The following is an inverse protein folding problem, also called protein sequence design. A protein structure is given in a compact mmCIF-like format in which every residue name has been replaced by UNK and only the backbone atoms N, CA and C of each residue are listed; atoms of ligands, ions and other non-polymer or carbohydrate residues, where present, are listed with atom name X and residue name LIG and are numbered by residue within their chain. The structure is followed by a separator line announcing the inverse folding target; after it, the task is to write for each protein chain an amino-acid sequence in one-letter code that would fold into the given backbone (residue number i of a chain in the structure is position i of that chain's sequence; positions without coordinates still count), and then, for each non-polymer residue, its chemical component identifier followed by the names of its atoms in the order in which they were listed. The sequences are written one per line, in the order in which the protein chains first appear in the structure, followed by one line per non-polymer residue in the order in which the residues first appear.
data_IF_376249368039
#
_entry.id   IF_376249368039
#
_cell.length_a   1.000
_cell.length_b   1.000
_cell.length_c   1.000
_cell.angle_alpha   90.00
_cell.angle_beta   90.00
_cell.angle_gamma   90.00
#
_symmetry.space_group_name_H-M   'P 1'
#
loop_
_entity.id
_entity.type
_entity.pdbx_description
1 polymer ?
#
# COMPACT_ATOMS: atom_id res chain seq x y z
N UNK A 1 24.38 16.71 -4.53
CA UNK A 1 22.93 17.72 -3.53
C UNK A 1 22.20 16.37 -3.52
N UNK A 2 21.25 16.71 -2.28
CA UNK A 2 20.73 15.13 -1.53
C UNK A 2 19.44 16.20 -1.12
N UNK A 3 18.33 15.33 -1.52
CA UNK A 3 17.28 15.72 -2.36
C UNK A 3 15.96 14.51 -1.01
N UNK A 4 15.07 15.43 -0.58
CA UNK A 4 14.38 15.06 -0.22
C UNK A 4 12.63 15.33 -0.75
N UNK A 5 11.53 14.29 -1.70
CA UNK A 5 10.88 14.61 -2.66
C UNK A 5 9.44 14.28 -2.17
N UNK A 6 8.94 15.29 -2.60
CA UNK A 6 7.30 15.20 -2.07
C UNK A 6 6.86 14.94 -0.74
N UNK A 7 7.39 16.06 -0.13
CA UNK A 7 6.90 16.27 1.33
C UNK A 7 5.53 16.59 1.73
N UNK A 8 5.50 15.98 2.46
CA UNK A 8 3.67 16.22 3.40
C UNK A 8 3.45 17.45 3.64
N UNK A 9 1.91 17.78 3.32
CA UNK A 9 1.92 18.95 3.72
C UNK A 9 1.16 18.89 5.45
N UNK A 10 2.45 19.80 6.01
CA UNK A 10 1.97 19.75 7.61
C UNK A 10 3.03 18.14 8.15
N UNK A 11 3.89 17.69 7.49
CA UNK A 11 4.34 16.74 8.13
C UNK A 11 5.22 17.19 9.44
N UNK A 12 5.13 16.56 10.73
CA UNK A 12 5.79 16.81 11.92
C UNK A 12 5.29 18.14 12.60
N UNK A 13 4.35 18.34 12.26
CA UNK A 13 3.52 19.36 12.99
C UNK A 13 2.59 18.83 14.35
N UNK A 14 2.12 17.43 13.60
CA UNK A 14 1.02 16.57 15.10
C UNK A 14 2.08 15.53 14.89
N UNK A 15 1.95 14.73 16.04
CA UNK A 15 2.48 13.70 16.58
C UNK A 15 1.63 12.20 15.93
N UNK A 16 0.79 12.45 15.37
CA UNK A 16 -0.05 11.61 14.52
C UNK A 16 0.43 11.91 12.68
N UNK A 17 1.87 12.69 12.80
CA UNK A 17 2.35 12.53 11.46
C UNK A 17 3.74 12.89 11.07
N UNK A 18 4.48 12.32 12.13
CA UNK A 18 5.80 12.30 12.45
C UNK A 18 6.71 12.87 10.61
N UNK A 19 7.25 13.34 10.97
CA UNK A 19 8.38 13.77 9.70
C UNK A 19 9.24 12.46 10.03
N UNK A 20 9.18 11.87 8.81
CA UNK A 20 9.61 10.52 7.81
C UNK A 20 11.06 10.40 8.23
N UNK A 21 12.00 9.77 9.06
CA UNK A 21 12.79 9.89 9.50
C UNK A 21 14.08 9.65 8.12
N UNK A 22 15.28 10.57 8.37
CA UNK A 22 16.05 9.80 7.17
C UNK A 22 17.08 8.51 7.37
N UNK A 23 17.22 7.91 6.71
CA UNK A 23 16.94 7.83 4.79
C UNK A 23 15.93 7.96 4.25
N UNK A 24 14.48 7.37 4.48
CA UNK A 24 13.56 7.28 4.68
C UNK A 24 12.70 7.90 3.41
N UNK A 25 11.57 7.75 2.55
CA UNK A 25 11.37 8.33 1.50
C UNK A 25 10.52 9.51 2.45
N UNK A 26 10.35 11.01 2.58
CA UNK A 26 8.99 11.72 2.29
C UNK A 26 7.40 11.11 2.46
N UNK A 27 7.32 10.40 1.64
CA UNK A 27 5.89 10.07 0.93
C UNK A 27 6.28 8.55 0.67
N UNK A 28 6.04 7.55 1.42
CA UNK A 28 6.17 6.19 0.85
C UNK A 28 4.99 5.58 0.07
N UNK A 29 3.50 6.11 0.16
CA UNK A 29 2.42 5.47 -0.85
C UNK A 29 3.28 5.96 -2.25
N UNK A 30 3.35 6.70 -2.78
CA UNK A 30 4.36 6.74 -3.97
C UNK A 30 4.97 5.77 -4.60
N UNK A 31 5.81 5.62 -3.65
CA UNK A 31 7.07 4.86 -3.66
C UNK A 31 6.38 3.00 -4.13
N UNK A 32 5.54 3.04 -3.13
CA UNK A 32 4.83 1.47 -3.25
C UNK A 32 4.02 1.31 -4.22
N UNK A 33 3.62 2.44 -4.79
CA UNK A 33 2.51 2.41 -5.97
C UNK A 33 3.38 1.97 -7.02
N UNK A 34 4.91 2.31 -7.76
CA UNK A 34 5.41 2.13 -8.74
C UNK A 34 5.84 0.16 -8.19
N UNK A 35 6.55 0.16 -7.28
CA UNK A 35 6.87 -1.29 -6.98
C UNK A 35 5.56 -2.19 -7.14
N UNK A 36 4.41 -1.89 -6.43
CA UNK A 36 3.32 -2.48 -6.79
C UNK A 36 2.90 -2.79 -8.09
N UNK A 37 2.64 -1.68 -8.72
CA UNK A 37 2.64 -1.68 -10.18
C UNK A 37 3.31 -2.73 -11.26
N UNK A 38 4.44 -2.69 -10.93
CA UNK A 38 6.04 -3.48 -11.49
C UNK A 38 5.30 -4.89 -11.11
N UNK A 39 5.16 -5.28 -9.58
CA UNK A 39 4.98 -6.24 -9.10
C UNK A 39 3.72 -7.19 -9.89
N UNK A 40 2.88 -6.34 -10.08
CA UNK A 40 1.37 -6.60 -10.45
C UNK A 40 1.67 -7.52 -12.31
N UNK A 41 2.41 -6.19 -12.74
CA UNK A 41 2.80 -6.09 -14.41
C UNK A 41 3.66 -7.99 -14.68
N UNK A 42 4.46 -7.75 -13.66
CA UNK A 42 5.82 -8.90 -13.70
C UNK A 42 5.31 -10.62 -13.44
N UNK A 43 3.78 -10.71 -12.49
CA UNK A 43 2.70 -11.68 -12.53
C UNK A 43 1.91 -11.98 -13.42
N UNK A 44 1.33 -10.59 -14.59
CA UNK A 44 0.97 -11.22 -15.66
C UNK A 44 1.18 -11.13 -17.00
N UNK A 45 2.33 -10.42 -16.99
CA UNK A 45 3.91 -11.26 -18.00
C UNK A 45 4.81 -12.40 -18.08
N UNK A 46 4.06 -12.72 -16.60
CA UNK A 46 4.87 -14.42 -16.48
C UNK A 46 3.41 -14.95 -16.88
N UNK A 47 2.16 -14.73 -16.80
CA UNK A 47 1.27 -15.92 -16.75
C UNK A 47 0.93 -15.73 -18.28
N UNK A 48 1.23 -14.85 -18.85
CA UNK A 48 0.74 -14.74 -20.48
C UNK A 48 2.15 -15.24 -21.41
N UNK A 49 3.30 -15.57 -20.54
CA UNK A 49 4.35 -16.29 -20.73
C UNK A 49 4.06 -17.29 -20.66
N UNK A 50 3.24 -18.45 -20.07
CA UNK A 50 3.00 -19.60 -19.83
C UNK A 50 2.02 -20.23 -20.48
N UNK A 51 0.99 -19.37 -21.17
CA UNK A 51 0.03 -19.24 -22.49
C UNK A 51 0.82 -19.23 -23.75
N UNK A 52 1.74 -18.86 -24.11
CA UNK A 52 2.32 -18.74 -25.46
C UNK A 52 2.15 -17.19 -26.26
N UNK A 53 1.46 -16.29 -25.36
CA UNK A 53 0.80 -14.77 -25.36
C UNK A 53 1.72 -14.05 -25.05
N UNK A 54 2.62 -14.28 -24.69
CA UNK A 54 3.78 -13.20 -24.45
C UNK A 54 4.59 -12.16 -25.53
N UNK A 55 4.23 -11.18 -25.94
CA UNK A 55 5.04 -10.61 -27.56
C UNK A 55 6.39 -9.98 -26.71
N UNK A 56 7.02 -9.54 -27.28
CA UNK A 56 8.44 -8.78 -27.23
C UNK A 56 7.66 -7.37 -26.33
N UNK A 57 7.97 -6.53 -25.25
CA UNK A 57 7.63 -5.28 -24.83
C UNK A 57 6.25 -5.60 -24.32
N UNK A 58 5.41 -6.68 -23.90
CA UNK A 58 4.17 -6.51 -23.34
C UNK A 58 4.53 -6.29 -21.68
N UNK A 59 5.97 -6.62 -20.95
CA UNK A 59 6.01 -5.85 -20.21
C UNK A 59 5.86 -5.01 -19.88
N UNK A 60 6.28 -3.89 -20.40
CA UNK A 60 6.76 -2.72 -20.54
C UNK A 60 5.37 -1.70 -20.92
N UNK A 61 4.05 -2.26 -21.87
CA UNK A 61 2.88 -1.75 -21.90
C UNK A 61 2.06 -1.95 -20.88
N UNK A 62 2.36 -3.11 -19.89
CA UNK A 62 1.58 -3.80 -18.74
C UNK A 62 1.71 -3.27 -17.55
N UNK A 63 3.42 -2.75 -17.39
CA UNK A 63 3.85 -1.57 -16.68
C UNK A 63 3.15 -0.40 -15.80
N UNK A 64 3.16 0.03 -17.74
CA UNK A 64 2.57 1.45 -17.79
C UNK A 64 0.94 1.82 -17.27
N UNK A 65 0.24 0.49 -17.39
CA UNK A 65 -0.87 0.60 -17.49
C UNK A 65 -1.58 0.32 -15.62
N UNK A 66 -0.85 -0.66 -15.79
CA UNK A 66 -0.55 -0.88 -14.22
C UNK A 66 -0.34 0.09 -12.80
N UNK A 67 1.14 0.49 -13.40
CA UNK A 67 1.80 1.53 -12.56
C UNK A 67 0.81 3.28 -13.01
N UNK A 68 0.31 3.43 -13.76
CA UNK A 68 -1.03 4.60 -14.19
C UNK A 68 -2.02 3.91 -13.13
N UNK A 69 -2.65 3.07 -12.60
CA UNK A 69 -3.72 2.91 -11.90
C UNK A 69 -3.28 2.80 -10.77
N UNK A 70 -2.06 2.27 -10.35
CA UNK A 70 -1.63 2.01 -8.64
C UNK A 70 -1.30 3.88 -8.25
N UNK A 71 -0.80 4.27 -9.32
CA UNK A 71 -0.71 6.21 -8.99
C UNK A 71 -1.95 7.08 -8.92
N UNK A 72 -2.58 6.51 -9.65
CA UNK A 72 -4.05 6.78 -9.82
C UNK A 72 -4.90 6.46 -8.09
N UNK A 73 -4.40 5.53 -7.99
CA UNK A 73 -4.45 5.21 -6.53
C UNK A 73 -4.36 5.83 -5.13
N UNK A 74 -2.90 5.80 -5.15
CA UNK A 74 -1.91 6.54 -4.07
C UNK A 74 -2.25 8.34 -4.20
N UNK A 75 -2.60 8.55 -5.80
CA UNK A 75 -3.33 10.45 -5.48
C UNK A 75 -4.47 10.84 -5.14
N UNK A 76 -5.23 9.17 -5.07
CA UNK A 76 -6.58 9.56 -3.95
C UNK A 76 -6.22 8.90 -2.12
N UNK A 77 -5.48 8.39 -2.20
CA UNK A 77 -4.80 8.33 -0.98
C UNK A 77 -4.16 9.64 -0.32
N UNK A 78 -3.20 10.28 -1.04
CA UNK A 78 -2.44 11.22 -0.73
C UNK A 78 -3.48 12.51 -0.13
N UNK A 79 -4.50 12.75 -1.38
CA UNK A 79 -5.61 13.84 -1.30
C UNK A 79 -6.48 13.38 0.43
N UNK A 80 -6.81 12.43 0.38
CA UNK A 80 -7.66 12.15 1.22
C UNK A 80 -6.71 12.09 2.65
N UNK A 81 -5.44 11.71 2.83
CA UNK A 81 -4.30 12.07 3.86
C UNK A 81 -4.13 13.46 4.05
N UNK A 82 -4.01 14.30 3.14
CA UNK A 82 -4.10 15.80 3.31
C UNK A 82 -5.72 16.32 4.03
N UNK A 83 -6.27 16.34 3.45
CA UNK A 83 -7.77 16.93 3.85
C UNK A 83 -7.95 16.34 5.05
N UNK A 84 -7.83 14.96 5.77
CA UNK A 84 -7.71 14.49 7.23
C UNK A 84 -6.59 15.70 8.11
N UNK A 85 -5.42 15.62 7.50
CA UNK A 85 -4.51 16.45 8.34
C UNK A 85 -5.24 17.73 8.34
N UNK A 86 -5.24 18.67 7.47
CA UNK A 86 -6.20 20.12 7.71
C UNK A 86 -6.71 19.94 8.33
N UNK A 87 -7.92 19.11 8.90
CA UNK A 87 -8.90 19.15 9.53
C UNK A 87 -8.37 18.72 10.92
N UNK A 88 -7.41 17.77 10.89
CA UNK A 88 -6.63 18.03 12.62
C UNK A 88 -5.83 19.49 12.78
N UNK A 89 -5.24 19.67 12.07
CA UNK A 89 -4.31 21.01 12.39
C UNK A 89 -5.36 22.09 12.58
N UNK A 90 -6.33 22.54 11.71
CA UNK A 90 -7.38 23.47 11.93
C UNK A 90 -7.83 23.35 13.45
N UNK A 91 -8.06 21.86 13.33
CA UNK A 91 -8.95 21.69 15.01
C UNK A 91 -8.30 22.23 16.24
N UNK A 92 -6.42 21.50 15.63
CA UNK A 92 -5.10 22.09 16.87
C UNK A 92 -4.88 23.55 17.13
N UNK A 93 -5.43 24.48 16.25
CA UNK A 93 -5.22 26.20 16.43
C UNK A 93 -3.74 26.32 15.48
N UNK A 94 -3.16 24.74 14.81
CA UNK A 94 -1.87 24.86 13.91
C UNK A 94 -1.76 25.66 13.27
N UNK A 95 -1.29 26.46 12.04
CA UNK A 95 -1.21 26.83 10.68
C UNK A 95 -0.33 25.50 10.02
N UNK A 96 -1.00 24.70 8.83
CA UNK A 96 -0.61 23.82 8.22
C UNK A 96 0.76 24.41 7.13
N UNK A 97 1.59 23.92 7.36
CA UNK A 97 2.79 23.97 6.31
C UNK A 97 2.14 23.67 5.01
N UNK A 98 2.62 24.52 3.73
CA UNK A 98 2.49 23.97 2.71
C UNK A 98 3.21 23.09 2.09
N UNK A 99 2.88 22.16 0.99
CA UNK A 99 3.05 20.81 0.04
C UNK A 99 4.87 21.86 -0.17
N UNK A 100 6.00 20.70 -0.13
CA UNK A 100 6.84 21.31 -0.65
C UNK A 100 7.49 20.43 -1.62
N UNK A 101 7.51 20.46 -3.13
CA UNK A 101 8.22 19.71 -3.83
C UNK A 101 9.47 18.74 -4.02
N UNK A 102 10.15 19.79 -2.85
CA UNK A 102 11.39 18.94 -2.72
C UNK A 102 11.96 20.14 -1.64
N UNK A 103 12.79 19.04 -0.56
CA UNK A 103 13.71 19.53 1.01
C UNK A 103 15.19 19.44 0.45
N UNK A 104 15.68 20.13 0.97
CA UNK A 104 17.70 19.69 1.27
C UNK A 104 17.42 18.36 2.30
N UNK A 105 17.95 17.42 2.16
CA UNK A 105 18.72 16.43 3.33
C UNK A 105 19.66 16.26 3.68
N UNK A 106 20.09 15.90 4.90
CA UNK A 106 21.30 15.51 5.21
C UNK A 106 22.15 14.88 4.68
N UNK A 107 21.55 13.27 4.41
CA UNK A 107 22.31 13.05 4.02
C UNK A 107 21.67 11.85 2.66
N UNK A 108 21.89 11.14 1.82
CA UNK A 108 21.22 10.41 1.07
C UNK A 108 20.41 9.88 1.47
N UNK A 109 19.16 9.40 0.29
CA UNK A 109 17.70 9.42 1.07
C UNK A 109 17.62 7.97 -0.12
N UNK A 110 16.41 7.57 0.23
CA UNK A 110 15.80 6.91 -0.73
C UNK A 110 14.59 7.76 -2.10
N UNK A 111 15.29 8.64 -1.90
CA UNK A 111 14.45 9.85 -3.24
C UNK A 111 15.85 9.73 -3.95
N UNK A 112 16.68 9.95 -3.14
CA UNK A 112 17.55 10.29 -4.31
C UNK A 112 18.16 9.23 -5.34
N UNK A 113 17.81 8.36 -4.61
CA UNK A 113 18.12 6.76 -5.38
C UNK A 113 17.08 6.28 -6.50
N UNK A 114 15.88 7.12 -6.07
CA UNK A 114 14.90 7.04 -6.90
C UNK A 114 15.12 7.74 -8.03
N UNK A 115 15.06 9.20 -7.68
CA UNK A 115 15.32 10.34 -8.74
C UNK A 115 16.71 9.35 -10.01
N UNK A 116 17.76 9.17 -9.24
CA UNK A 116 19.07 8.76 -10.23
C UNK A 116 18.60 7.41 -10.98
N UNK A 117 17.29 6.64 -10.59
CA UNK A 117 16.56 5.40 -11.11
C UNK A 117 15.66 5.84 -12.20
N UNK A 118 14.95 7.27 -12.17
CA UNK A 118 13.86 7.80 -12.92
C UNK A 118 14.76 8.54 -13.98
N UNK A 119 16.35 9.09 -13.72
CA UNK A 119 17.03 10.04 -15.12
C UNK A 119 17.59 8.45 -15.50
N UNK A 120 17.66 7.56 -15.22
CA UNK A 120 18.17 6.88 -15.83
C UNK A 120 17.39 5.96 -16.55
N UNK A 121 16.10 5.69 -16.32
CA UNK A 121 14.81 5.02 -17.03
C UNK A 121 14.93 5.54 -18.39
N UNK A 122 14.26 7.58 -17.77
CA UNK A 122 14.30 8.15 -18.87
C UNK A 122 14.83 8.21 -19.75
N UNK A 123 16.52 8.30 -19.36
CA UNK A 123 17.57 8.02 -20.71
C UNK A 123 17.54 7.05 -21.23
N UNK A 124 17.30 5.89 -20.89
CA UNK A 124 16.97 4.71 -21.31
C UNK A 124 15.93 4.59 -22.50
N UNK A 125 14.60 5.01 -22.16
CA UNK A 125 13.75 5.35 -23.05
C UNK A 125 13.78 5.76 -24.09
N UNK A 126 14.37 6.69 -24.49
CA UNK A 126 15.31 7.75 -25.48
C UNK A 126 15.59 6.89 -26.50
N UNK A 127 15.83 5.82 -26.64
CA UNK A 127 16.78 4.92 -26.92
C UNK A 127 15.91 3.70 -27.60
N UNK A 128 15.17 4.12 -28.92
CA UNK A 128 13.77 3.55 -29.64
C UNK A 128 14.16 1.97 -29.73
N UNK A 129 15.87 2.00 -30.55
CA UNK A 129 16.28 0.50 -30.62
C UNK A 129 15.72 -0.49 -29.73
N UNK A 130 16.08 -0.11 -28.52
CA UNK A 130 15.84 -1.08 -27.18
C UNK A 130 14.24 -1.42 -26.82
N UNK A 131 13.69 -0.64 -27.37
CA UNK A 131 12.15 -0.87 -27.01
C UNK A 131 11.29 -0.89 -28.45
N UNK A 132 11.70 -1.22 -29.21
CA UNK A 132 11.00 -1.59 -30.57
C UNK A 132 9.41 -1.87 -30.81
N UNK A 133 8.74 -2.64 -29.66
CA UNK A 133 7.79 -3.01 -29.14
C UNK A 133 6.75 -2.13 -28.43
N UNK A 134 7.48 -1.31 -27.93
CA UNK A 134 6.72 -0.37 -27.06
C UNK A 134 6.52 0.65 -27.58
N UNK A 135 5.49 1.10 -27.82
CA UNK A 135 5.59 2.83 -28.65
C UNK A 135 4.61 4.13 -28.21
N UNK A 136 5.03 5.26 -27.89
CA UNK A 136 4.30 6.13 -27.66
C UNK A 136 4.83 6.27 -26.09
N UNK A 137 3.61 6.54 -25.01
CA UNK A 137 4.20 7.11 -23.56
C UNK A 137 4.47 5.53 -22.96
N UNK A 138 3.70 4.66 -23.30
CA UNK A 138 4.11 3.46 -22.99
C UNK A 138 5.32 3.32 -22.81
N UNK A 139 6.01 3.58 -23.63
CA UNK A 139 7.71 3.14 -23.61
C UNK A 139 8.70 3.92 -22.67
N UNK A 140 7.86 5.06 -22.55
CA UNK A 140 8.74 6.26 -21.80
C UNK A 140 8.33 5.90 -19.84
N UNK A 141 6.63 5.36 -19.83
CA UNK A 141 6.33 5.28 -18.77
C UNK A 141 6.72 3.84 -18.20
N UNK A 142 6.50 2.93 -19.10
CA UNK A 142 6.76 1.61 -18.68
C UNK A 142 8.43 1.43 -18.11
N UNK A 143 9.40 1.83 -18.64
CA UNK A 143 11.00 2.26 -18.55
C UNK A 143 10.81 3.03 -17.36
N UNK A 144 10.55 4.01 -17.56
CA UNK A 144 10.84 4.61 -15.90
C UNK A 144 10.05 4.05 -14.67
N UNK A 145 8.95 3.69 -14.74
CA UNK A 145 8.40 3.13 -13.76
C UNK A 145 8.78 1.60 -13.23
N UNK A 146 9.18 0.98 -14.33
CA UNK A 146 10.39 -0.33 -13.81
C UNK A 146 11.56 0.09 -13.28
N UNK A 147 12.57 1.43 -13.66
CA UNK A 147 13.59 1.68 -13.01
C UNK A 147 13.75 2.25 -11.58
N UNK A 148 12.36 3.45 -11.36
CA UNK A 148 11.93 3.41 -10.10
C UNK A 148 11.49 2.46 -9.35
N UNK A 149 11.18 1.69 -9.45
CA UNK A 149 10.60 -0.09 -8.92
C UNK A 149 12.13 -0.54 -8.23
N UNK A 150 12.74 -1.08 -9.24
CA UNK A 150 14.27 -1.46 -8.91
C UNK A 150 14.79 -0.50 -7.82
N UNK A 151 14.95 1.06 -7.99
CA UNK A 151 15.70 1.94 -7.09
C UNK A 151 14.89 1.66 -5.85
N UNK A 152 13.46 1.52 -5.69
CA UNK A 152 12.25 0.55 -4.31
C UNK A 152 12.79 -0.06 -3.71
N UNK A 153 13.61 -1.10 -4.71
CA UNK A 153 13.40 -2.52 -3.75
C UNK A 153 14.71 -2.14 -3.36
N UNK A 154 15.86 -2.03 -4.70
CA UNK A 154 17.56 -1.75 -4.11
C UNK A 154 17.84 -1.24 -2.81
N UNK A 155 17.32 0.04 -3.42
CA UNK A 155 18.13 1.61 -2.65
C UNK A 155 17.67 1.23 -0.88
N UNK A 156 17.14 0.05 -0.52
CA UNK A 156 16.95 -0.03 0.94
C UNK A 156 18.28 -0.68 1.22
N UNK A 157 18.67 -1.97 0.55
CA UNK A 157 19.69 -2.60 0.50
C UNK A 157 21.15 -1.69 0.20
N UNK A 158 21.22 -0.91 -0.68
CA UNK A 158 21.97 0.16 -0.58
C UNK A 158 22.33 1.09 0.46
N UNK A 159 21.07 1.44 0.96
CA UNK A 159 21.26 2.49 2.36
C UNK A 159 21.58 1.78 3.42
N UNK A 160 21.35 0.45 3.35
CA UNK A 160 21.57 -0.12 4.84
C UNK A 160 22.86 -0.44 4.81
N UNK A 161 23.84 -0.66 3.61
CA UNK A 161 25.35 -0.69 3.82
C UNK A 161 26.13 0.58 4.23
N UNK A 162 25.37 1.94 3.81
CA UNK A 162 26.45 2.92 3.70
C UNK A 162 25.54 3.78 4.78
N UNK A 163 24.52 3.75 5.51
CA UNK A 163 23.79 4.44 6.14
C UNK A 163 22.62 3.54 7.74
N UNK A 164 22.45 4.06 8.46
CA UNK A 164 21.64 2.98 9.33
C UNK A 164 20.43 2.78 9.14
N UNK A 165 20.21 2.54 7.86
CA UNK A 165 18.71 2.80 7.06
C UNK A 165 17.71 1.58 7.83
N UNK A 166 18.60 0.35 8.24
CA UNK A 166 17.81 -0.83 9.15
C UNK A 166 16.86 -0.03 10.36
N UNK A 167 18.23 0.39 11.16
CA UNK A 167 17.56 0.51 12.35
C UNK A 167 16.38 1.87 12.48
N UNK A 168 16.76 2.91 11.26
CA UNK A 168 15.76 3.77 11.54
C UNK A 168 14.49 3.21 10.56
N UNK A 169 14.48 2.47 9.49
CA UNK A 169 13.52 1.81 9.43
C UNK A 169 12.61 1.18 10.34
N UNK A 170 13.27 0.29 10.76
CA UNK A 170 12.41 -0.27 12.39
C UNK A 170 11.78 0.73 13.11
N UNK A 171 12.56 1.35 13.68
CA UNK A 171 12.41 2.50 14.73
C UNK A 171 11.01 3.26 14.02
N UNK A 172 10.89 3.56 13.35
CA UNK A 172 9.98 4.33 12.47
C UNK A 172 8.69 3.32 12.17
N UNK A 173 8.69 1.98 12.15
CA UNK A 173 7.31 1.50 12.06
C UNK A 173 6.97 1.05 12.99
N UNK A 174 7.84 0.89 13.88
CA UNK A 174 7.05 1.01 16.10
C UNK A 174 6.44 2.18 16.30
N UNK A 175 7.15 3.66 15.70
CA UNK A 175 6.55 4.56 16.13
C UNK A 175 5.07 4.88 14.93
N UNK A 176 5.11 4.63 13.87
CA UNK A 176 3.69 4.82 13.10
C UNK A 176 2.42 3.68 13.55
N UNK A 177 3.32 2.27 14.38
CA UNK A 177 2.10 1.74 14.84
C UNK A 177 1.56 2.01 16.27
N UNK A 178 2.68 2.89 17.02
CA UNK A 178 2.02 2.58 18.16
C UNK A 178 1.26 4.46 18.06
N UNK A 179 1.66 5.26 17.55
CA UNK A 179 0.24 5.90 16.77
C UNK A 179 -0.84 5.68 16.42
N UNK A 180 -0.73 5.25 15.53
CA UNK A 180 -2.41 4.37 14.88
C UNK A 180 -2.65 3.72 15.87
N UNK A 181 -2.21 2.98 17.03
CA UNK A 181 -3.13 2.41 18.31
C UNK A 181 -3.42 3.17 18.91
N UNK A 182 -2.56 4.73 18.78
CA UNK A 182 -3.13 5.86 19.88
C UNK A 182 -4.64 6.42 18.90
N UNK A 183 -4.81 6.26 17.84
CA UNK A 183 -5.51 6.95 16.76
C UNK A 183 -6.91 5.96 16.75
N UNK A 184 -6.57 4.95 17.12
CA UNK A 184 -8.14 4.09 17.14
C UNK A 184 -9.21 4.47 17.71
N UNK A 185 -9.00 5.31 19.12
CA UNK A 185 -10.25 5.96 19.90
C UNK A 185 -10.71 7.18 18.70
N UNK A 186 -9.58 8.21 17.90
CA UNK A 186 -9.96 9.46 16.94
C UNK A 186 -10.95 8.67 15.64
N UNK A 187 -10.91 7.56 15.24
CA UNK A 187 -11.71 6.78 14.00
C UNK A 187 -13.65 6.50 14.55
N UNK A 188 -13.77 7.93 15.79
CA UNK A 188 -15.36 8.25 15.77
C UNK A 188 -16.16 8.56 14.68
N UNK A 189 -17.14 8.25 14.50
CA UNK A 189 -17.84 8.20 13.41
C UNK A 189 -18.38 10.01 13.14
N UNK A 190 -17.69 10.92 14.26
CA UNK A 190 -18.22 12.10 13.75
C UNK A 190 -16.73 12.86 12.67
N UNK A 191 -16.13 12.26 12.93
CA UNK A 191 -14.43 12.43 12.04
C UNK A 191 -15.24 12.24 10.48
N UNK A 192 -16.00 11.31 10.18
CA UNK A 192 -16.19 10.86 8.68
C UNK A 192 -17.30 11.18 8.46
N UNK A 193 -18.70 12.23 9.01
CA UNK A 193 -19.45 12.71 8.73
C UNK A 193 -19.20 13.43 7.21
N UNK A 194 -17.98 14.78 7.58
CA UNK A 194 -18.38 15.27 6.00
C UNK A 194 -18.12 14.61 4.54
N UNK A 195 -17.61 13.18 4.87
CA UNK A 195 -17.58 12.34 3.53
C UNK A 195 -18.97 11.96 3.40
N UNK A 196 -19.27 11.00 1.82
CA UNK A 196 -20.16 10.84 1.24
C UNK A 196 -20.35 9.25 1.99
N UNK A 197 -21.55 8.75 1.94
CA UNK A 197 -21.46 7.18 2.46
C UNK A 197 -20.19 6.13 2.54
N UNK A 198 -20.49 6.09 0.92
CA UNK A 198 -19.43 4.92 0.04
C UNK A 198 -17.90 5.23 0.52
N UNK A 199 -17.46 6.53 0.63
CA UNK A 199 -16.28 7.11 0.81
C UNK A 199 -15.43 6.51 2.19
N UNK A 200 -16.24 6.69 3.25
CA UNK A 200 -16.67 6.51 4.50
C UNK A 200 -16.55 5.28 4.79
N UNK A 201 -17.04 4.18 3.97
CA UNK A 201 -17.28 3.03 4.21
C UNK A 201 -15.70 2.27 3.28
N UNK A 202 -15.44 3.03 2.48
CA UNK A 202 -14.51 2.50 1.89
C UNK A 202 -13.11 2.99 2.69
N UNK A 203 -12.80 4.03 3.02
CA UNK A 203 -11.52 4.25 3.94
C UNK A 203 -11.52 3.44 5.04
N UNK A 204 -12.34 3.41 5.84
CA UNK A 204 -12.76 2.31 7.15
C UNK A 204 -11.94 0.57 6.11
N UNK A 205 -13.12 0.35 5.49
CA UNK A 205 -12.36 -1.12 5.23
C UNK A 205 -10.99 -1.40 4.74
N UNK A 206 -10.53 -0.19 3.91
CA UNK A 206 -8.96 -0.33 3.54
C UNK A 206 -7.91 0.04 5.04
N UNK A 207 -8.47 0.54 5.34
CA UNK A 207 -7.54 1.09 7.33
C UNK A 207 -7.82 -0.33 7.83
N UNK A 208 -9.16 -1.25 8.13
CA UNK A 208 -8.80 -2.50 8.63
C UNK A 208 -8.02 -3.54 8.30
N UNK A 209 -8.51 -3.41 6.77
CA UNK A 209 -7.30 -4.23 5.42
C UNK A 209 -6.27 -4.12 6.31
N UNK A 210 -5.24 -3.34 5.95
CA UNK A 210 -4.01 -2.80 6.47
C UNK A 210 -3.89 -3.54 7.72
N UNK A 211 -4.69 -2.96 8.65
CA UNK A 211 -4.12 -2.91 10.53
C UNK A 211 -4.14 -4.48 10.44
N UNK A 212 -5.26 -5.06 10.18
CA UNK A 212 -5.09 -6.93 9.88
C UNK A 212 -3.89 -7.65 9.54
N UNK A 213 -3.18 -6.87 8.43
CA UNK A 213 -1.86 -7.50 7.59
C UNK A 213 -1.28 -7.68 8.48
N UNK A 214 -1.06 -6.30 9.32
CA UNK A 214 0.32 -5.99 9.47
C UNK A 214 -0.06 -6.75 11.16
N UNK A 215 -0.99 -6.74 11.77
CA UNK A 215 -1.05 -7.65 13.09
C UNK A 215 -0.85 -9.17 13.10
N UNK A 216 -1.31 -9.99 11.81
CA UNK A 216 -0.93 -11.04 11.47
C UNK A 216 0.69 -11.20 11.42
N UNK A 217 1.70 -10.30 10.83
CA UNK A 217 2.68 -9.70 11.12
C UNK A 217 3.44 -10.39 12.18
N UNK A 218 2.97 -9.05 12.79
CA UNK A 218 3.68 -9.44 14.43
C UNK A 218 2.96 -10.14 14.79
N UNK A 219 1.84 -10.84 14.96
CA UNK A 219 1.43 -12.45 15.66
C UNK A 219 2.52 -13.32 15.33
N UNK A 220 2.65 -13.46 14.25
CA UNK A 220 3.93 -14.53 13.52
C UNK A 220 5.33 -14.34 14.10
N UNK A 221 5.77 -13.06 13.82
CA UNK A 221 7.04 -13.02 14.62
C UNK A 221 7.32 -13.29 16.13
N UNK A 222 6.08 -12.94 16.94
CA UNK A 222 5.94 -12.90 18.05
C UNK A 222 5.80 -14.46 18.72
N UNK A 223 4.79 -15.11 17.65
CA UNK A 223 4.59 -16.92 18.16
C UNK A 223 5.99 -17.15 17.81
N UNK A 224 6.55 -17.34 16.29
CA UNK A 224 7.83 -17.74 16.46
C UNK A 224 9.31 -17.50 17.65
N UNK A 225 9.16 -16.31 18.16
CA UNK A 225 9.73 -15.55 19.36
C UNK A 225 9.31 -16.26 20.79
N UNK A 226 8.28 -16.88 20.91
CA UNK A 226 7.92 -17.15 21.96
C UNK A 226 8.05 -18.60 21.64
N UNK A 227 7.77 -19.55 20.77
CA UNK A 227 7.79 -20.83 20.70
C UNK A 227 9.57 -21.02 20.65
N UNK A 228 10.52 -19.88 20.83
CA UNK A 228 11.97 -20.64 20.90
C UNK A 228 12.54 -20.42 22.01
N UNK A 229 11.89 -19.77 23.39
CA UNK A 229 12.19 -19.46 24.13
C UNK A 229 12.19 -21.17 25.40
N UNK A 230 12.84 -20.94 26.53
CA UNK A 230 12.41 -21.27 27.31
C UNK A 230 11.65 -21.55 28.38
N UNK A 231 10.58 -22.58 28.97
CA UNK A 231 9.70 -22.77 30.13
C UNK A 231 9.88 -21.61 30.98
N UNK A 232 11.27 -21.15 31.48
CA UNK A 232 11.41 -21.06 32.81
C UNK A 232 11.94 -19.43 32.65
N UNK A 233 11.92 -18.63 31.31
CA UNK A 233 12.13 -17.77 31.14
C UNK A 233 11.15 -16.61 31.69
N UNK A 234 11.31 -15.27 32.43
CA UNK A 234 10.55 -14.16 32.80
C UNK A 234 10.00 -13.26 31.48
N UNK A 235 10.69 -12.97 30.43
CA UNK A 235 10.45 -12.93 29.35
C UNK A 235 9.25 -13.44 28.37
N UNK A 236 9.50 -15.01 28.88
CA UNK A 236 8.38 -15.64 27.52
C UNK A 236 6.85 -15.51 28.57
N UNK A 237 6.89 -15.35 29.58
CA UNK A 237 5.19 -14.89 30.12
C UNK A 237 4.98 -13.59 29.38
N UNK A 238 5.79 -12.82 29.49
CA UNK A 238 5.47 -11.00 28.85
C UNK A 238 5.20 -11.43 27.52
N UNK A 239 5.56 -11.91 26.42
CA UNK A 239 5.54 -12.78 25.34
C UNK A 239 4.55 -13.21 25.11
N UNK A 240 4.27 -13.65 25.94
CA UNK A 240 2.49 -14.74 25.63
C UNK A 240 1.42 -13.76 25.90
N UNK A 241 1.48 -12.77 26.87
CA UNK A 241 0.57 -11.99 26.84
C UNK A 241 0.80 -11.00 25.87
N UNK A 242 1.19 -10.21 25.42
CA UNK A 242 1.48 -9.40 24.24
C UNK A 242 0.87 -10.08 22.83
N UNK A 243 1.37 -12.01 22.54
CA UNK A 243 0.91 -12.86 22.03
C UNK A 243 -0.88 -12.99 21.86
N UNK A 244 -1.28 -12.94 23.03
CA UNK A 244 -2.85 -13.58 23.33
C UNK A 244 -3.48 -12.01 22.63
N UNK A 245 -2.64 -10.82 22.84
CA UNK A 245 -3.17 -9.02 22.70
C UNK A 245 -3.60 -9.45 21.42
N UNK A 246 -2.64 -9.67 20.58
CA UNK A 246 -2.68 -9.29 19.33
C UNK A 246 -3.05 -10.35 18.69
N UNK A 247 -3.49 -11.28 18.64
CA UNK A 247 -4.40 -12.80 18.50
C UNK A 247 -5.62 -11.87 18.30
N UNK A 248 -6.06 -11.60 19.91
CA UNK A 248 -7.68 -10.49 20.00
C UNK A 248 -8.05 -9.65 19.01
N UNK A 249 -6.54 -8.97 18.67
CA UNK A 249 -6.61 -7.54 17.92
C UNK A 249 -7.47 -8.33 16.32
N UNK A 250 -6.77 -9.22 16.01
CA UNK A 250 -6.48 -9.87 14.97
C UNK A 250 -8.42 -10.27 14.45
N UNK A 251 -8.12 -10.93 15.69
CA UNK A 251 -9.93 -11.83 15.03
C UNK A 251 -11.13 -10.47 15.19
N UNK A 252 -10.97 -9.41 15.93
CA UNK A 252 -11.86 -7.86 16.07
C UNK A 252 -11.70 -7.56 14.91
N UNK A 253 -10.19 -7.55 13.83
CA UNK A 253 -10.07 -7.11 12.77
C UNK A 253 -10.91 -7.69 11.59
N UNK A 254 -10.44 -9.00 11.77
CA UNK A 254 -11.37 -10.16 10.52
C UNK A 254 -12.23 -10.36 10.57
N UNK A 255 -13.21 -10.30 11.88
CA UNK A 255 -14.74 -9.90 11.62
C UNK A 255 -15.14 -8.92 11.28
N UNK A 256 -14.82 -8.07 11.63
CA UNK A 256 -15.18 -6.24 11.02
C UNK A 256 -14.73 -6.54 9.40
N UNK A 257 -13.42 -6.64 8.76
CA UNK A 257 -13.21 -7.51 7.77
C UNK A 257 -13.99 -8.35 6.73
N UNK A 258 -14.60 -9.07 7.31
CA UNK A 258 -15.40 -10.39 7.04
C UNK A 258 -17.05 -9.72 6.52
N UNK A 259 -17.72 -8.87 7.64
CA UNK A 259 -19.03 -7.87 7.49
C UNK A 259 -18.74 -6.97 6.17
N UNK A 260 -17.94 -6.11 5.89
CA UNK A 260 -17.47 -5.32 4.89
C UNK A 260 -17.49 -6.42 3.80
N UNK A 261 -16.85 -7.31 3.16
CA UNK A 261 -16.41 -8.35 2.41
C UNK A 261 -18.21 -8.66 1.78
N UNK A 262 -18.79 -9.47 2.93
CA UNK A 262 -20.45 -9.59 3.20
C UNK A 262 -21.25 -8.44 2.66
N UNK A 263 -20.75 -7.13 2.63
CA UNK A 263 -21.75 -6.29 2.28
C UNK A 263 -21.32 -5.56 0.91
N UNK A 264 -19.74 -5.99 0.51
CA UNK A 264 -19.42 -5.75 -0.84
C UNK A 264 -20.11 -6.97 -1.52
N UNK A 265 -20.04 -8.29 -1.32
CA UNK A 265 -20.51 -9.33 -1.60
C UNK A 265 -22.21 -9.16 -2.00
N UNK A 266 -23.24 -8.63 -1.57
CA UNK A 266 -24.54 -8.35 -1.30
C UNK A 266 -24.71 -7.12 -2.15
N UNK A 267 -23.53 -6.21 -2.55
CA UNK A 267 -23.67 -5.16 -3.27
C UNK A 267 -23.62 -5.33 -4.70
N UNK A 268 -22.78 -6.61 -4.75
CA UNK A 268 -22.33 -6.66 -6.21
C UNK A 268 -24.16 -8.16 -6.77
N UNK A 269 -24.34 -8.53 -5.80
CA UNK A 269 -25.26 -9.47 -6.37
C UNK A 269 -26.40 -8.08 -6.95
N UNK A 270 -27.01 -7.53 -6.12
CA UNK A 270 -27.73 -6.90 -6.22
C UNK A 270 -27.61 -5.93 -7.79
N UNK A 271 -26.63 -5.56 -8.00
CA UNK A 271 -26.22 -4.70 -9.24
C UNK A 271 -26.05 -5.81 -10.55
N UNK A 272 -25.59 -6.93 -10.03
CA UNK A 272 -25.66 -8.01 -10.93
C UNK A 272 -27.42 -8.31 -11.46
N UNK A 273 -28.30 -8.69 -10.37
CA UNK A 273 -29.61 -8.70 -10.51
C UNK A 273 -30.13 -7.36 -11.53
N UNK A 274 -29.74 -6.12 -11.07
CA UNK A 274 -30.39 -5.38 -12.03
C UNK A 274 -29.86 -5.24 -13.25
N UNK A 275 -28.91 -5.80 -13.74
CA UNK A 275 -28.75 -5.51 -15.05
C UNK A 275 -28.89 -6.48 -15.55
N UNK A 276 -29.13 -8.16 -14.62
CA UNK A 276 -30.48 -9.36 -15.73
C UNK A 276 -31.48 -8.53 -16.09
N UNK A 277 -32.16 -7.81 -14.91
CA UNK A 277 -33.66 -6.97 -15.41
C UNK A 277 -33.52 -6.32 -16.59
N UNK A 278 -32.02 -5.14 -16.53
CA UNK A 278 -32.23 -4.26 -17.36
C UNK A 278 -31.88 -4.72 -18.90
N UNK A 279 -31.28 -6.24 -19.27
CA UNK A 279 -31.28 -6.96 -20.33
C UNK A 279 -32.45 -7.45 -20.38
N UNK A 280 -33.91 -7.43 -19.86
CA UNK A 280 -34.90 -7.71 -20.47
C UNK A 280 -34.82 -9.21 -19.99
N UNK A 281 -34.23 -9.93 -19.08
CA UNK A 281 -34.31 -11.12 -19.13
C UNK A 281 -35.77 -11.19 -17.86
N UNK A 282 -36.31 -12.11 -18.27
CA UNK A 282 -38.15 -12.38 -17.02
C UNK A 282 -37.70 -13.37 -16.37
N UNK A 283 -36.86 -14.44 -16.36
CA UNK A 283 -36.15 -15.24 -15.37
C UNK A 283 -35.44 -14.64 -14.02
N UNK A 284 -35.71 -15.53 -12.89
CA UNK A 284 -35.29 -15.09 -11.75
C UNK A 284 -33.16 -15.23 -11.87
N UNK A 285 -32.54 -14.47 -11.50
CA UNK A 285 -31.53 -13.83 -11.42
C UNK A 285 -30.63 -15.14 -10.65
N UNK A 286 -29.50 -15.88 -11.14
CA UNK A 286 -28.77 -16.87 -10.81
C UNK A 286 -26.86 -16.88 -10.28
N UNK A 287 -26.90 -16.74 -9.14
CA UNK A 287 -25.44 -16.20 -9.48
C UNK A 287 -24.43 -17.26 -10.00
N UNK A 288 -23.67 -17.09 -11.20
CA UNK A 288 -23.03 -17.78 -11.36
C UNK A 288 -22.15 -18.68 -10.45
N UNK A 289 -21.74 -19.97 -10.41
CA UNK A 289 -21.33 -20.56 -9.17
C UNK A 289 -19.73 -19.70 -9.60
N UNK A 290 -19.39 -19.29 -8.50
CA UNK A 290 -17.65 -18.60 -8.35
C UNK A 290 -17.03 -20.38 -8.11
N UNK A 291 -15.71 -20.34 -9.63
CA UNK A 291 -15.05 -21.30 -9.89
C UNK A 291 -14.29 -21.74 -8.78
N UNK A 292 -14.13 -20.57 -8.17
CA UNK A 292 -13.37 -20.76 -6.73
C UNK A 292 -13.58 -20.83 -5.30
N UNK A 293 -15.28 -21.75 -5.04
CA UNK A 293 -15.26 -21.87 -3.76
C UNK A 293 -15.97 -23.11 -4.03
N UNK A 294 -15.55 -23.88 -4.94
CA UNK A 294 -15.89 -25.25 -5.20
C UNK A 294 -14.89 -25.97 -4.29
N UNK A 295 -15.56 -26.47 -2.99
CA UNK A 295 -14.72 -27.81 -2.24
C UNK A 295 -13.93 -28.65 -2.80
N UNK A 296 -13.00 -28.83 -2.43
CA UNK A 296 -12.18 -30.01 -3.34
C UNK A 296 -13.38 -31.61 -2.94
N UNK A 297 -12.94 -32.12 -4.08
CA UNK A 297 -14.14 -33.36 -4.75
C UNK A 297 -13.68 -34.15 -3.30
N UNK A 298 -13.14 -34.32 -2.89
CA UNK A 298 -12.46 -35.13 -1.87
C UNK A 298 -12.57 -34.70 -0.51
N UNK A 299 -13.09 -33.65 -0.16
CA UNK A 299 -13.79 -32.98 1.08
C UNK A 299 -15.03 -33.98 1.79
N UNK A 300 -15.74 -35.25 0.94
CA UNK A 300 -17.10 -35.78 1.42
C UNK A 300 -16.52 -36.96 2.02
#
# INVERSE_FOLDING_TARGET
MVLRLFVLPGEGQLPTNPRAPEPLPADPPWYNAFGTGTMIEGALTGALSLVGRNKLGTFLKLNAYCTSATLAYASVEFYAHNELQSALLKRASIEKQPFKLWEKSNGWTLDDIMLAGTTTGLLASLHRKNFLSAVGWKRYFGVLSTSVAVGTLFGPYVLRRWTHYGEVDASFRQQVVALQTMQQPLLDDHLLEPYSGPVRWLIKFLHYTLELDYIWYQLALKEDKFFRMAPDDIEADFTREEVKALWSMAEILWARKGLFDFFLADARKTYEQRQHMSAGHQDAWTPQPLEDYALPRDWG
#
